data_IF_856774525847
#
_entry.id   IF_856774525847
#
_cell.length_a   1.000
_cell.length_b   1.000
_cell.length_c   1.000
_cell.angle_alpha   90.00
_cell.angle_beta   90.00
_cell.angle_gamma   90.00
#
_symmetry.space_group_name_H-M   'P 1'
#
loop_
_entity.id
_entity.type
_entity.pdbx_description
1 polymer ?
#
# COMPACT_ATOMS: atom_id res chain seq x y z
N UNK A 1 -30.19 15.46 10.52
CA UNK A 1 -30.01 16.61 10.21
C UNK A 1 -28.45 16.80 10.19
N UNK A 2 -27.43 16.26 10.99
CA UNK A 2 -25.99 15.76 11.59
C UNK A 2 -25.64 14.98 10.14
N UNK A 3 -26.36 13.94 9.55
CA UNK A 3 -25.89 13.22 8.85
C UNK A 3 -25.35 13.71 7.36
N UNK A 4 -26.11 14.94 6.64
CA UNK A 4 -25.77 15.58 5.67
C UNK A 4 -24.30 15.66 6.05
N UNK A 5 -23.51 16.32 7.01
CA UNK A 5 -22.53 16.91 7.36
C UNK A 5 -21.50 15.63 7.89
N UNK A 6 -21.55 14.37 7.60
CA UNK A 6 -21.10 13.17 6.66
C UNK A 6 -20.56 13.62 5.31
N UNK A 7 -20.31 14.95 4.59
CA UNK A 7 -20.29 15.76 3.92
C UNK A 7 -19.98 14.79 2.96
N UNK A 8 -19.77 14.98 1.51
CA UNK A 8 -18.88 13.70 0.57
C UNK A 8 -17.60 14.09 0.58
N UNK A 9 -16.76 15.12 1.28
CA UNK A 9 -15.31 14.90 1.83
C UNK A 9 -14.85 13.70 2.86
N UNK A 10 -15.93 13.79 3.98
CA UNK A 10 -15.64 12.32 4.93
C UNK A 10 -15.93 11.19 4.58
N UNK A 11 -16.38 11.04 3.43
CA UNK A 11 -16.64 9.66 2.76
C UNK A 11 -15.44 9.27 1.75
N UNK A 12 -14.91 10.24 0.81
CA UNK A 12 -13.95 10.64 0.68
C UNK A 12 -12.51 10.70 0.94
N UNK A 13 -12.58 11.26 2.33
CA UNK A 13 -11.41 11.05 3.34
C UNK A 13 -11.24 9.63 3.76
N UNK A 14 -12.77 8.74 4.08
CA UNK A 14 -12.58 7.83 4.67
C UNK A 14 -11.90 6.62 3.27
N UNK A 15 -12.92 6.76 2.25
CA UNK A 15 -12.63 5.82 1.17
C UNK A 15 -10.28 6.38 1.00
N UNK A 16 -10.37 7.15 0.88
CA UNK A 16 -8.65 7.63 0.63
C UNK A 16 -7.92 6.85 1.81
N UNK A 17 -8.45 7.09 3.05
CA UNK A 17 -7.41 6.39 3.55
C UNK A 17 -7.49 4.88 3.60
N UNK A 18 -8.71 4.45 3.28
CA UNK A 18 -8.77 2.95 3.11
C UNK A 18 -7.80 2.06 2.07
N UNK A 19 -7.98 3.08 0.89
CA UNK A 19 -6.88 2.98 -0.31
C UNK A 19 -5.68 2.96 0.45
N UNK A 20 -5.20 3.80 0.92
CA UNK A 20 -3.54 3.92 1.14
C UNK A 20 -3.65 2.98 2.20
N UNK A 21 -4.28 2.08 3.40
CA UNK A 21 -3.85 1.40 3.81
C UNK A 21 -3.79 -0.29 2.63
N UNK A 22 -4.45 -0.25 2.11
CA UNK A 22 -4.86 -1.08 0.94
C UNK A 22 -3.55 -1.28 0.27
N UNK A 23 -2.82 0.13 -0.19
CA UNK A 23 -1.89 0.06 -1.11
C UNK A 23 -0.25 -0.30 -0.41
N UNK A 24 -0.16 0.29 0.69
CA UNK A 24 0.49 0.28 1.86
C UNK A 24 0.82 -1.47 2.33
N UNK A 25 -0.30 -2.33 2.45
CA UNK A 25 -0.55 -3.64 2.18
C UNK A 25 -0.17 -4.45 1.24
N UNK A 26 -0.11 -3.60 -0.38
CA UNK A 26 0.19 -4.31 -1.39
C UNK A 26 1.23 -3.91 -1.52
N UNK A 27 2.65 -2.95 -1.05
CA UNK A 27 3.51 -2.44 -1.36
C UNK A 27 4.84 -3.58 -0.75
N UNK A 28 4.18 -4.31 0.60
CA UNK A 28 5.21 -5.44 0.86
C UNK A 28 5.02 -6.78 0.12
N UNK A 29 4.23 -6.67 -0.78
CA UNK A 29 4.39 -8.02 -1.94
C UNK A 29 4.81 -8.05 -3.04
N UNK A 30 4.52 -6.34 -2.83
CA UNK A 30 5.58 -5.82 -4.54
C UNK A 30 7.31 -6.19 -4.05
N UNK A 31 7.30 -5.49 -2.82
CA UNK A 31 8.59 -5.56 -2.59
C UNK A 31 9.21 -7.26 -1.96
N UNK A 32 8.47 -7.83 -2.35
CA UNK A 32 8.90 -8.98 -1.85
C UNK A 32 9.37 -10.03 -0.55
N UNK A 33 8.78 -8.79 0.29
CA UNK A 33 9.34 -9.45 1.39
C UNK A 33 8.28 -9.57 2.56
N UNK A 34 8.26 -10.54 3.38
CA UNK A 34 7.35 -11.19 4.36
C UNK A 34 7.42 -10.81 5.63
N UNK A 35 6.93 -9.77 5.26
CA UNK A 35 6.28 -9.00 6.54
C UNK A 35 5.07 -9.26 7.29
N UNK A 36 4.99 -9.91 8.51
CA UNK A 36 3.85 -9.98 9.43
C UNK A 36 3.89 -9.27 10.49
N UNK A 37 3.46 -7.86 9.78
CA UNK A 37 3.09 -6.17 11.10
C UNK A 37 1.30 -6.58 11.00
N UNK A 38 0.49 -6.56 11.87
CA UNK A 38 -0.53 -5.97 11.95
C UNK A 38 -1.11 -4.72 12.03
N UNK A 39 -0.02 -3.72 12.26
CA UNK A 39 -0.47 -2.74 12.17
C UNK A 39 0.44 -1.52 11.04
N UNK A 40 -0.10 -1.08 10.65
CA UNK A 40 0.37 0.16 9.47
C UNK A 40 2.06 0.80 9.55
N UNK A 41 2.12 1.27 11.00
CA UNK A 41 3.24 1.84 11.39
C UNK A 41 4.49 0.57 11.96
N UNK A 42 4.15 -0.89 12.17
CA UNK A 42 4.95 -1.57 11.97
C UNK A 42 5.58 -2.04 10.76
N UNK A 43 4.42 -2.46 9.93
CA UNK A 43 4.78 -2.46 8.31
C UNK A 43 5.94 -1.69 7.70
N UNK A 44 5.90 -0.10 8.03
CA UNK A 44 6.48 0.66 7.49
C UNK A 44 7.63 0.47 8.24
N UNK A 45 7.64 0.50 9.44
CA UNK A 45 9.09 0.14 10.46
C UNK A 45 9.74 -1.05 9.98
N UNK A 46 9.45 -2.20 9.52
CA UNK A 46 9.95 -3.23 9.10
C UNK A 46 10.44 -3.06 7.74
N UNK A 47 9.60 -2.13 6.46
CA UNK A 47 10.07 -1.82 5.37
C UNK A 47 11.37 -1.36 5.60
N UNK A 48 11.48 -0.32 6.56
CA UNK A 48 12.67 0.90 6.35
C UNK A 48 13.94 -0.53 6.83
N UNK A 49 13.71 -1.30 7.83
CA UNK A 49 14.62 -2.12 8.50
C UNK A 49 15.41 -2.90 7.76
N UNK A 50 13.72 -3.44 6.52
CA UNK A 50 14.59 -4.61 5.96
C UNK A 50 15.07 -4.75 4.45
N UNK A 51 14.65 -3.20 3.71
CA UNK A 51 15.14 -2.33 2.80
C UNK A 51 16.39 -3.10 2.48
N UNK A 52 17.41 -3.10 3.32
CA UNK A 52 18.86 -3.91 2.47
C UNK A 52 18.50 -5.22 2.36
N UNK A 53 17.92 -5.87 2.40
CA UNK A 53 17.44 -7.59 2.68
C UNK A 53 16.54 -7.83 1.17
N UNK A 54 16.05 -6.84 1.07
CA UNK A 54 15.08 -6.50 -0.16
C UNK A 54 15.60 -7.34 -1.65
N UNK A 55 14.92 -8.61 -1.62
CA UNK A 55 14.82 -8.99 -3.41
C UNK A 55 14.55 -8.42 -3.95
N UNK A 56 15.71 -6.97 -4.74
CA UNK A 56 15.44 -6.51 -5.58
C UNK A 56 14.86 -6.96 -6.89
N UNK A 57 15.36 -7.85 -7.12
CA UNK A 57 14.92 -8.87 -8.17
C UNK A 57 12.99 -9.29 -7.86
N UNK A 58 12.35 -9.23 -7.06
CA UNK A 58 11.34 -9.33 -6.77
C UNK A 58 10.51 -8.06 -6.84
N UNK A 59 11.14 -7.16 -6.41
CA UNK A 59 10.77 -5.60 -6.61
C UNK A 59 10.89 -4.96 -8.09
N UNK A 60 11.58 -5.48 -8.79
CA UNK A 60 11.72 -5.72 -10.28
C UNK A 60 10.63 -6.26 -10.59
N UNK A 61 9.98 -7.46 -10.79
CA UNK A 61 8.84 -7.78 -11.04
C UNK A 61 7.84 -7.76 -10.84
N UNK A 62 7.95 -7.30 -9.70
CA UNK A 62 6.33 -6.43 -9.31
C UNK A 62 5.72 -5.21 -9.58
N UNK A 63 7.25 -4.20 -9.87
CA UNK A 63 7.02 -3.03 -10.22
C UNK A 63 6.41 -3.45 -11.77
N UNK A 64 7.15 -4.29 -12.62
CA UNK A 64 7.03 -4.59 -14.35
C UNK A 64 5.76 -4.66 -14.41
N UNK A 65 5.31 -5.45 -13.57
CA UNK A 65 3.73 -6.18 -13.84
C UNK A 65 2.90 -4.60 -13.75
N UNK A 66 3.13 -3.80 -12.46
CA UNK A 66 1.99 -2.72 -12.50
C UNK A 66 2.31 -1.92 -13.57
N UNK A 67 3.15 -1.40 -13.99
CA UNK A 67 4.04 -0.93 -15.29
C UNK A 67 3.23 -1.59 -16.15
N UNK A 68 3.04 -3.02 -16.58
CA UNK A 68 2.47 -3.52 -17.47
C UNK A 68 0.99 -3.21 -17.44
N UNK A 69 0.23 -3.87 -16.40
CA UNK A 69 -1.19 -3.52 -15.98
C UNK A 69 -1.81 -1.76 -16.36
N UNK A 70 -0.55 -1.09 -16.31
CA UNK A 70 -1.11 0.60 -16.23
C UNK A 70 -0.87 0.77 -17.78
N UNK A 71 0.03 0.19 -18.54
CA UNK A 71 0.55 0.79 -19.85
C UNK A 71 -0.75 -0.07 -20.98
N UNK A 72 -1.78 -1.60 -20.76
CA UNK A 72 -2.36 -2.32 -21.40
C UNK A 72 -3.79 -1.30 -20.82
N UNK A 73 -4.08 -0.55 -19.79
CA UNK A 73 -5.56 0.04 -19.40
C UNK A 73 -5.19 1.66 -20.21
#
# INVERSE_FOLDING_TARGET
>A
FLIDFISGPVSVGFTSAAAIIIATSQVKDVLGIRISGAEFLDIWHNVFEHIGETRLWDAVWGVTCIAVLLLLR
#
